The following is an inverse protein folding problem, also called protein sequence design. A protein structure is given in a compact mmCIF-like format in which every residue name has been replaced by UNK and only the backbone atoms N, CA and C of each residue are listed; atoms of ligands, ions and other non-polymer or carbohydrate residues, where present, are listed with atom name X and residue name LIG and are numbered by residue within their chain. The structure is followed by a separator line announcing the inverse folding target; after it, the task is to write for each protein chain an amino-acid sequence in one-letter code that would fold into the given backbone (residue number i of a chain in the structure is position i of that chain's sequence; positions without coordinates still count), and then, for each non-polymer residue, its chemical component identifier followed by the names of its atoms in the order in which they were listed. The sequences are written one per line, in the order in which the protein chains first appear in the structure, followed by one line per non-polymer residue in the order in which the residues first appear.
data_IF_082515041385
#
_entry.id   IF_082515041385
#
_cell.length_a   1.000
_cell.length_b   1.000
_cell.length_c   1.000
_cell.angle_alpha   90.00
_cell.angle_beta   90.00
_cell.angle_gamma   90.00
#
_symmetry.space_group_name_H-M   'P 1'
#
loop_
_entity.id
_entity.type
_entity.pdbx_description
1 polymer ?
#
# COMPACT_ATOMS: atom_id res chain seq x y z
N UNK A 1 -61.34 -11.50 -27.43
CA UNK A 1 -60.24 -11.86 -28.73
C UNK A 1 -58.96 -12.13 -28.00
N UNK A 2 -58.51 -13.48 -28.74
CA UNK A 2 -57.84 -14.62 -28.33
C UNK A 2 -56.30 -14.28 -29.25
N UNK A 3 -55.53 -13.41 -28.61
CA UNK A 3 -53.99 -13.55 -29.23
C UNK A 3 -53.37 -14.99 -29.85
N UNK A 4 -52.88 -14.91 -31.14
CA UNK A 4 -52.57 -15.97 -31.07
C UNK A 4 -51.39 -16.64 -30.74
N UNK A 5 -51.16 -17.64 -30.72
CA UNK A 5 -49.68 -18.54 -30.11
C UNK A 5 -48.45 -18.47 -30.73
N UNK A 6 -48.53 -17.63 -32.03
CA UNK A 6 -47.40 -17.44 -32.23
C UNK A 6 -46.93 -15.91 -32.17
N UNK A 7 -47.98 -15.13 -32.04
CA UNK A 7 -48.22 -13.73 -31.53
C UNK A 7 -47.43 -13.62 -29.73
N UNK A 8 -47.77 -14.52 -29.50
CA UNK A 8 -47.80 -14.88 -27.50
C UNK A 8 -46.27 -14.89 -27.89
N UNK A 9 -45.31 -15.91 -28.18
CA UNK A 9 -44.34 -16.20 -28.27
C UNK A 9 -43.15 -15.61 -28.87
N UNK A 10 -43.63 -14.71 -29.50
CA UNK A 10 -42.63 -13.43 -29.96
C UNK A 10 -42.78 -12.12 -29.13
N UNK A 11 -43.69 -12.63 -28.47
CA UNK A 11 -43.75 -10.76 -27.25
C UNK A 11 -42.80 -11.68 -25.58
N UNK A 12 -43.11 -12.79 -25.72
CA UNK A 12 -42.07 -13.43 -24.59
C UNK A 12 -41.05 -13.48 -24.74
N UNK A 13 -40.39 -13.64 -26.49
CA UNK A 13 -39.01 -13.87 -26.77
C UNK A 13 -38.31 -12.25 -26.63
N UNK A 14 -39.66 -11.46 -26.85
CA UNK A 14 -39.02 -9.75 -27.14
C UNK A 14 -38.38 -9.66 -25.56
N UNK A 15 -39.29 -9.64 -24.68
CA UNK A 15 -39.40 -9.18 -23.47
C UNK A 15 -38.45 -10.38 -22.90
N UNK A 16 -37.90 -11.43 -22.63
CA UNK A 16 -36.71 -11.97 -22.59
C UNK A 16 -35.47 -11.26 -23.00
N UNK A 17 -35.39 -10.54 -23.95
CA UNK A 17 -34.06 -10.29 -24.53
C UNK A 17 -34.07 -9.00 -24.00
N UNK A 18 -34.92 -7.79 -23.73
CA UNK A 18 -34.89 -6.40 -23.11
C UNK A 18 -34.76 -6.90 -21.98
N UNK A 19 -35.10 -8.10 -21.05
CA UNK A 19 -35.24 -8.50 -19.59
C UNK A 19 -32.98 -8.74 -19.59
N UNK A 20 -32.34 -9.54 -20.43
CA UNK A 20 -31.11 -9.68 -20.60
C UNK A 20 -30.50 -8.53 -20.90
N UNK A 21 -30.61 -7.47 -21.39
CA UNK A 21 -29.89 -6.72 -21.85
C UNK A 21 -30.01 -5.39 -20.68
N UNK A 22 -31.17 -5.72 -19.51
CA UNK A 22 -31.45 -4.70 -18.80
C UNK A 22 -30.89 -4.71 -18.10
N UNK A 23 -30.61 -6.46 -17.08
CA UNK A 23 -29.71 -7.14 -16.43
C UNK A 23 -27.98 -6.23 -16.49
N UNK A 24 -27.59 -6.50 -18.46
CA UNK A 24 -26.19 -6.38 -18.52
C UNK A 24 -25.64 -5.34 -18.00
N UNK A 25 -26.69 -4.18 -18.39
CA UNK A 25 -26.58 -2.91 -18.39
C UNK A 25 -26.61 -2.43 -17.13
N UNK A 26 -26.98 -2.99 -15.83
CA UNK A 26 -27.33 -2.68 -14.54
C UNK A 26 -26.02 -3.70 -13.52
N UNK A 27 -26.08 -4.62 -14.26
CA UNK A 27 -23.95 -5.08 -14.13
C UNK A 27 -22.96 -4.21 -14.53
N UNK A 28 -23.23 -3.87 -15.68
CA UNK A 28 -22.04 -2.79 -15.97
C UNK A 28 -21.88 -1.21 -15.05
N UNK A 29 -23.42 -0.63 -14.82
CA UNK A 29 -23.33 0.72 -14.21
C UNK A 29 -23.12 0.60 -12.87
N UNK A 30 -23.73 -0.70 -11.88
CA UNK A 30 -22.63 -1.06 -11.14
C UNK A 30 -21.19 -1.29 -10.74
N UNK A 31 -20.51 -2.01 -11.99
CA UNK A 31 -19.20 -2.55 -11.88
C UNK A 31 -18.38 -0.97 -11.82
N UNK A 32 -19.14 0.12 -12.85
CA UNK A 32 -18.79 1.17 -12.95
C UNK A 32 -18.19 2.37 -11.63
N UNK A 33 -20.09 2.05 -11.07
CA UNK A 33 -20.01 2.55 -9.75
C UNK A 33 -19.28 2.46 -8.66
N UNK A 34 -19.26 1.12 -7.91
CA UNK A 34 -18.19 0.11 -7.33
C UNK A 34 -16.53 1.14 -8.01
N UNK A 35 -16.09 1.32 -8.97
CA UNK A 35 -14.69 1.65 -9.41
C UNK A 35 -14.81 2.87 -9.07
N UNK A 36 -15.77 3.92 -9.36
CA UNK A 36 -15.96 4.98 -9.20
C UNK A 36 -15.52 5.53 -7.41
N UNK A 37 -17.03 4.73 -6.44
CA UNK A 37 -16.65 4.76 -5.31
C UNK A 37 -15.58 4.54 -4.79
N UNK A 38 -14.96 3.19 -5.09
CA UNK A 38 -13.64 3.01 -4.79
C UNK A 38 -12.26 4.17 -4.92
N UNK A 39 -12.54 4.40 -5.79
CA UNK A 39 -11.42 5.71 -6.60
C UNK A 39 -11.75 7.03 -5.84
N UNK A 40 -12.71 7.15 -5.36
CA UNK A 40 -13.33 8.28 -4.39
C UNK A 40 -12.53 8.16 -3.18
N UNK A 41 -12.99 6.92 -2.74
CA UNK A 41 -12.39 6.83 -0.99
C UNK A 41 -11.07 6.35 -1.33
N UNK A 42 -10.10 6.17 -1.99
CA UNK A 42 -8.79 5.55 -2.02
C UNK A 42 -8.46 7.09 -1.21
N UNK A 43 -7.77 6.48 -0.39
CA UNK A 43 -6.87 7.94 0.37
C UNK A 43 -5.60 7.04 0.27
N UNK A 44 -4.79 8.39 -0.64
CA UNK A 44 -3.31 8.11 -0.66
C UNK A 44 -3.11 8.70 1.08
N UNK A 45 -2.24 7.74 1.56
CA UNK A 45 -1.49 8.34 2.94
C UNK A 45 -0.31 8.62 2.62
N UNK A 46 -0.13 9.87 2.58
CA UNK A 46 1.50 10.53 2.83
C UNK A 46 1.91 10.88 4.28
N UNK A 47 2.65 9.58 4.01
CA UNK A 47 3.45 9.46 5.58
C UNK A 47 4.73 10.76 5.53
N UNK A 48 4.79 11.46 6.48
CA UNK A 48 5.42 12.26 6.69
C UNK A 48 6.11 12.31 7.81
N UNK A 49 7.45 12.17 8.36
CA UNK A 49 7.74 11.76 9.12
C UNK A 49 9.46 13.34 9.61
N UNK A 50 9.82 13.67 10.41
CA UNK A 50 10.61 14.56 10.69
C UNK A 50 11.75 14.38 12.09
N UNK A 51 11.25 13.39 12.66
CA UNK A 51 12.08 12.93 13.97
C UNK A 51 12.40 13.75 14.97
N UNK A 52 11.40 14.96 14.58
CA UNK A 52 11.49 16.06 16.22
C UNK A 52 11.22 15.64 17.63
N UNK A 53 10.24 14.52 17.36
CA UNK A 53 9.52 14.25 18.94
C UNK A 53 9.94 12.79 18.83
N UNK A 54 11.76 12.25 18.29
CA UNK A 54 11.83 10.99 18.59
C UNK A 54 11.88 9.95 17.36
N UNK A 55 11.82 8.68 17.60
CA UNK A 55 11.17 7.67 16.69
C UNK A 55 9.95 7.50 16.78
N UNK A 56 9.25 7.37 17.69
CA UNK A 56 7.66 7.47 17.66
C UNK A 56 7.54 5.89 17.71
N UNK A 57 6.68 5.76 16.76
CA UNK A 57 6.43 3.96 16.59
C UNK A 57 7.67 3.41 15.39
N UNK A 58 8.89 4.20 15.22
CA UNK A 58 9.52 3.57 14.29
C UNK A 58 10.42 2.63 14.97
N UNK A 59 10.92 1.84 14.36
CA UNK A 59 11.58 0.61 15.18
C UNK A 59 12.71 0.43 14.26
N UNK A 60 14.32 0.25 14.94
CA UNK A 60 15.37 0.18 14.41
C UNK A 60 15.27 -1.39 14.62
N UNK A 61 16.26 -1.51 13.22
CA UNK A 61 16.41 -2.98 13.13
C UNK A 61 17.78 -2.99 11.96
N UNK A 62 18.36 -4.30 11.82
CA UNK A 62 19.53 -4.40 11.18
C UNK A 62 19.67 -6.15 10.88
N UNK A 63 20.35 -6.55 9.56
CA UNK A 63 20.88 -7.69 9.26
C UNK A 63 22.40 -7.74 8.66
N UNK A 64 23.38 -7.61 9.33
CA UNK A 64 24.53 -7.45 9.64
C UNK A 64 25.48 -9.01 9.97
N UNK A 65 26.69 -9.11 9.21
CA UNK A 65 27.58 -10.25 9.01
C UNK A 65 28.20 -10.08 10.29
N UNK A 66 29.18 -11.13 11.10
CA UNK A 66 30.00 -11.16 11.99
C UNK A 66 30.92 -10.67 11.39
N UNK A 67 31.89 -9.67 12.58
CA UNK A 67 32.78 -9.27 11.93
C UNK A 67 34.53 -10.04 12.12
N UNK A 68 35.04 -10.37 11.51
CA UNK A 68 36.41 -11.24 11.38
C UNK A 68 37.24 -10.29 12.07
N UNK A 69 37.46 -9.36 12.14
CA UNK A 69 38.14 -8.45 13.30
C UNK A 69 37.56 -8.42 14.47
N UNK A 70 36.81 -8.97 14.91
CA UNK A 70 36.34 -9.34 16.34
C UNK A 70 35.37 -10.75 16.38
N UNK A 71 35.93 -11.22 16.46
CA UNK A 71 34.95 -12.67 16.73
C UNK A 71 33.75 -12.98 17.70
N UNK A 72 32.94 -13.15 17.06
CA UNK A 72 31.46 -13.32 18.23
C UNK A 72 30.84 -12.43 18.01
N UNK A 73 30.84 -11.46 17.65
CA UNK A 73 30.11 -9.67 17.24
C UNK A 73 30.28 -9.45 15.83
N UNK A 74 29.24 -8.96 15.89
CA UNK A 74 28.91 -8.94 14.38
C UNK A 74 29.47 -6.88 14.09
N UNK A 75 29.17 -6.82 13.21
CA UNK A 75 29.93 -5.54 12.99
C UNK A 75 29.32 -4.46 13.47
N UNK A 76 30.28 -3.21 13.47
CA UNK A 76 29.23 -2.19 14.05
C UNK A 76 28.58 -1.27 13.50
N UNK A 77 27.33 -0.99 14.09
CA UNK A 77 26.26 -0.61 13.66
C UNK A 77 25.58 0.56 14.68
N UNK A 78 24.86 1.88 13.71
CA UNK A 78 24.01 2.14 14.82
C UNK A 78 22.64 2.83 14.63
N UNK A 79 22.05 3.37 14.51
CA UNK A 79 20.59 4.32 14.06
C UNK A 79 20.11 5.72 14.59
N UNK A 80 21.01 6.90 15.26
CA UNK A 80 20.50 7.68 16.01
C UNK A 80 19.68 8.71 15.92
N UNK A 81 19.18 9.53 16.47
CA UNK A 81 19.18 10.93 16.11
C UNK A 81 19.83 11.62 16.22
N UNK A 82 20.16 12.83 15.44
CA UNK A 82 21.23 13.53 15.45
C UNK A 82 20.75 14.92 14.99
N UNK A 83 21.49 16.23 15.53
CA UNK A 83 21.35 17.40 15.00
C UNK A 83 22.30 18.24 14.03
N UNK A 84 23.45 16.68 13.35
CA UNK A 84 24.75 17.24 12.90
C UNK A 84 23.89 17.94 11.56
N UNK A 85 23.24 17.63 10.87
CA UNK A 85 22.31 17.97 9.23
C UNK A 85 21.15 17.34 9.12
N UNK A 86 19.93 18.41 8.83
CA UNK A 86 18.48 18.48 9.09
C UNK A 86 18.08 18.96 7.81
N UNK A 87 16.99 18.37 7.02
CA UNK A 87 16.57 19.00 5.58
C UNK A 87 15.02 19.30 6.37
N UNK A 88 14.68 19.23 7.33
CA UNK A 88 13.43 19.79 7.95
C UNK A 88 13.54 20.14 9.74
N UNK A 89 13.16 20.79 10.33
CA UNK A 89 13.31 20.66 11.92
C UNK A 89 14.77 21.05 12.29
N UNK A 90 15.69 19.92 13.37
CA UNK A 90 16.70 20.39 14.22
C UNK A 90 17.24 18.94 13.97
N UNK A 91 16.41 18.12 13.81
CA UNK A 91 16.88 16.88 13.82
C UNK A 91 16.55 15.63 12.79
N UNK A 92 17.54 15.01 12.49
CA UNK A 92 17.29 13.85 11.33
C UNK A 92 17.72 12.51 11.53
N UNK A 93 17.68 11.75 11.22
CA UNK A 93 18.35 10.45 11.53
C UNK A 93 19.77 9.80 10.85
N UNK A 94 20.99 9.90 11.96
CA UNK A 94 22.39 9.36 11.16
C UNK A 94 22.35 7.70 11.60
N UNK A 95 22.50 7.41 10.20
CA UNK A 95 22.91 5.95 10.05
C UNK A 95 24.50 5.56 9.99
N UNK A 96 24.85 4.92 10.73
CA UNK A 96 26.24 4.11 10.99
C UNK A 96 26.28 3.01 10.62
N UNK A 97 26.72 2.29 9.89
CA UNK A 97 27.34 0.73 9.45
C UNK A 97 29.38 0.78 9.27
N UNK A 98 29.69 -0.06 9.82
CA UNK A 98 30.68 -0.58 9.41
C UNK A 98 31.22 -1.13 8.46
N UNK A 99 31.36 -0.30 7.12
CA UNK A 99 31.30 -1.05 5.35
C UNK A 99 32.64 -1.73 5.47
N UNK A 100 33.46 -2.12 6.16
CA UNK A 100 34.98 -3.12 5.52
C UNK A 100 34.20 -4.56 5.22
N UNK A 101 33.69 -5.08 5.66
CA UNK A 101 32.90 -6.77 4.86
C UNK A 101 32.08 -6.24 3.75
N UNK A 102 31.74 -5.20 3.38
CA UNK A 102 31.03 -4.63 1.92
C UNK A 102 29.83 -5.65 1.68
N UNK A 103 28.96 -5.58 3.35
CA UNK A 103 27.72 -6.75 3.55
C UNK A 103 26.77 -5.61 4.53
N UNK A 104 26.00 -6.42 4.86
CA UNK A 104 24.49 -5.97 6.10
C UNK A 104 24.07 -4.59 5.50
N UNK A 105 22.88 -4.69 5.69
CA UNK A 105 21.33 -3.48 5.83
C UNK A 105 21.09 -3.14 7.30
N UNK A 106 20.94 -2.06 7.72
CA UNK A 106 20.60 -1.51 9.07
C UNK A 106 19.12 -0.82 7.80
N UNK A 107 17.93 -0.30 8.91
CA UNK A 107 16.90 0.37 8.81
C UNK A 107 16.40 0.41 9.85
N UNK A 108 15.21 1.56 9.55
CA UNK A 108 13.79 1.77 10.42
C UNK A 108 12.29 0.97 9.94
N UNK A 109 11.75 0.46 10.48
CA UNK A 109 10.21 0.50 10.31
C UNK A 109 9.43 1.15 10.76
N UNK A 110 8.04 0.91 10.83
CA UNK A 110 7.19 0.97 11.25
C UNK A 110 5.56 0.65 10.54
N UNK A 111 4.84 -0.02 11.58
CA UNK A 111 3.59 -0.80 11.21
C UNK A 111 2.58 0.81 10.26
N UNK A 112 2.16 0.09 9.08
CA UNK A 112 1.09 1.42 8.81
C UNK A 112 -0.12 0.58 9.08
N UNK A 113 -0.96 1.01 10.12
CA UNK A 113 -2.63 0.83 9.81
C UNK A 113 -3.26 0.62 8.89
#
# INVERSE_FOLDING_TARGET
MFMSSEEQVGVYGLNMKIAAIAIFAAVIAAGAFYVWYFRLNASEQIMREDFEDGFGDWVIDADVPLDPNNPGHYIEWSITRSTDVASSGQYSLKFFIDGRQDDGTIWIERRIP
#
